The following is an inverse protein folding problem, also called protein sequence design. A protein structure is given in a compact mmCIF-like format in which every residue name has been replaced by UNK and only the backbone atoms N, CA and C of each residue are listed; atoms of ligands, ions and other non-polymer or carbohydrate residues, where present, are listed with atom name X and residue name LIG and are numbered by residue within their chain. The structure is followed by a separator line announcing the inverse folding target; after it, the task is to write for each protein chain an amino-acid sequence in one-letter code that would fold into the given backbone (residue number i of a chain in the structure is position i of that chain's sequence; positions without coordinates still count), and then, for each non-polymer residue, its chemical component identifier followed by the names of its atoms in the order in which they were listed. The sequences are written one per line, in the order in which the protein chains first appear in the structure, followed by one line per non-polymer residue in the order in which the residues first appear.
data_IF_474712339990
#
_entry.id   IF_474712339990
#
_cell.length_a   1.000
_cell.length_b   1.000
_cell.length_c   1.000
_cell.angle_alpha   90.00
_cell.angle_beta   90.00
_cell.angle_gamma   90.00
#
_symmetry.space_group_name_H-M   'P 1'
#
loop_
_entity.id
_entity.type
_entity.pdbx_description
1 polymer ?
#
# COMPACT_ATOMS: atom_id res chain seq x y z
N UNK A 1 3.66 20.99 -56.22
CA UNK A 1 4.73 21.43 -54.60
C UNK A 1 3.54 21.19 -53.71
N UNK A 2 4.55 19.72 -53.11
CA UNK A 2 3.66 19.15 -51.83
C UNK A 2 4.63 19.58 -50.29
N UNK A 3 3.87 20.25 -49.43
CA UNK A 3 4.76 20.45 -48.07
C UNK A 3 5.12 19.32 -47.25
N UNK A 4 6.29 19.12 -46.76
CA UNK A 4 6.28 18.32 -46.25
C UNK A 4 5.93 18.34 -45.23
N UNK A 5 4.96 16.99 -45.07
CA UNK A 5 4.16 16.79 -43.34
C UNK A 5 5.16 16.74 -42.51
N UNK A 6 5.41 17.17 -40.99
CA UNK A 6 6.30 16.84 -40.21
C UNK A 6 5.51 16.18 -39.09
N UNK A 7 5.57 14.76 -39.25
CA UNK A 7 5.13 13.92 -38.69
C UNK A 7 5.98 14.01 -37.25
N UNK A 8 5.90 14.21 -35.76
CA UNK A 8 6.90 14.39 -34.81
C UNK A 8 7.49 12.93 -34.69
N UNK A 9 8.40 12.84 -34.55
CA UNK A 9 8.82 11.09 -34.30
C UNK A 9 8.77 11.00 -32.73
N UNK A 10 8.32 9.97 -33.00
CA UNK A 10 8.09 8.95 -31.79
C UNK A 10 9.38 8.53 -30.60
N UNK A 11 10.40 9.22 -31.48
CA UNK A 11 11.36 8.55 -30.16
C UNK A 11 12.14 10.43 -29.64
N UNK A 12 11.35 11.20 -29.85
CA UNK A 12 11.89 12.31 -29.20
C UNK A 12 10.47 12.58 -27.65
N UNK A 13 9.08 11.90 -27.65
CA UNK A 13 8.41 11.35 -26.71
C UNK A 13 9.09 10.21 -25.93
N UNK A 14 9.75 9.53 -26.41
CA UNK A 14 10.45 8.41 -25.35
C UNK A 14 11.74 9.19 -24.43
N UNK A 15 12.53 10.29 -25.35
CA UNK A 15 13.39 10.84 -24.79
C UNK A 15 13.37 12.28 -23.58
N UNK A 16 12.29 12.81 -24.26
CA UNK A 16 11.87 13.70 -22.98
C UNK A 16 10.80 13.16 -21.87
N UNK A 17 10.23 12.15 -22.01
CA UNK A 17 10.03 10.91 -21.17
C UNK A 17 10.56 10.78 -20.03
N UNK A 18 11.70 9.51 -20.63
CA UNK A 18 12.93 9.35 -19.67
C UNK A 18 13.69 10.57 -19.05
N UNK A 19 13.64 11.70 -19.80
CA UNK A 19 14.22 12.94 -18.89
C UNK A 19 13.77 13.59 -17.88
N UNK A 20 12.18 13.53 -18.27
CA UNK A 20 11.25 13.82 -17.45
C UNK A 20 11.25 13.27 -15.60
N UNK A 21 11.15 11.39 -15.62
CA UNK A 21 11.26 10.33 -14.88
C UNK A 21 12.64 10.70 -13.98
N UNK A 22 13.79 11.14 -14.88
CA UNK A 22 15.22 11.09 -13.92
C UNK A 22 15.23 12.21 -13.40
N UNK A 23 14.61 13.40 -13.50
CA UNK A 23 14.53 14.48 -12.67
C UNK A 23 13.71 14.04 -11.88
N UNK A 24 12.43 13.62 -11.73
CA UNK A 24 11.66 13.10 -10.68
C UNK A 24 12.38 11.90 -9.65
N UNK A 25 13.03 11.16 -10.10
CA UNK A 25 13.63 10.30 -9.53
C UNK A 25 14.96 10.82 -8.50
N UNK A 26 15.74 12.50 -9.03
CA UNK A 26 16.57 12.63 -8.45
C UNK A 26 16.05 13.82 -7.43
N UNK A 27 14.95 14.29 -7.39
CA UNK A 27 14.19 15.18 -6.59
C UNK A 27 13.02 14.72 -5.78
N UNK A 28 12.87 13.31 -6.05
CA UNK A 28 11.63 13.19 -4.89
C UNK A 28 12.65 11.74 -4.46
N UNK A 29 13.59 11.13 -4.57
CA UNK A 29 13.91 9.94 -4.17
C UNK A 29 15.32 10.73 -3.81
N UNK A 30 16.12 11.12 -4.01
CA UNK A 30 17.41 11.35 -4.03
C UNK A 30 18.43 10.37 -4.50
N UNK A 31 17.88 9.74 -6.06
CA UNK A 31 18.23 8.68 -6.80
C UNK A 31 18.41 8.61 -7.82
N UNK A 32 19.63 8.23 -8.47
CA UNK A 32 19.20 7.85 -9.95
C UNK A 32 18.16 6.78 -10.25
N UNK A 33 17.48 6.98 -11.25
CA UNK A 33 16.29 6.16 -11.85
C UNK A 33 17.17 4.81 -11.67
N UNK A 34 18.67 4.24 -12.25
CA UNK A 34 18.92 3.13 -12.12
C UNK A 34 19.42 2.15 -11.01
N UNK A 35 19.05 3.02 -10.08
CA UNK A 35 19.36 3.23 -8.50
C UNK A 35 18.03 2.37 -7.76
N UNK A 36 16.87 2.98 -8.40
CA UNK A 36 15.64 3.00 -8.02
C UNK A 36 14.98 1.08 -7.52
N UNK A 37 14.40 1.27 -6.36
CA UNK A 37 14.02 -0.43 -6.42
C UNK A 37 12.49 -0.21 -7.36
N UNK A 38 12.04 -1.77 -7.76
CA UNK A 38 10.82 -1.80 -8.55
C UNK A 38 9.46 -0.96 -8.42
N UNK A 39 9.30 -0.93 -6.79
CA UNK A 39 8.44 -0.26 -6.38
C UNK A 39 8.44 1.13 -6.50
N UNK A 40 9.32 1.59 -6.41
CA UNK A 40 9.76 3.17 -6.51
C UNK A 40 9.83 3.77 -8.16
N UNK A 41 10.60 2.77 -9.14
CA UNK A 41 10.12 2.72 -10.61
C UNK A 41 8.93 2.89 -10.87
N UNK A 42 7.98 2.01 -10.53
CA UNK A 42 6.19 2.07 -10.53
C UNK A 42 5.80 3.07 -10.21
N UNK A 43 5.80 3.28 -9.34
CA UNK A 43 5.06 4.83 -8.98
C UNK A 43 5.89 5.62 -9.46
N UNK A 44 6.72 5.80 -9.92
CA UNK A 44 7.26 7.12 -10.61
C UNK A 44 6.50 7.02 -12.11
N UNK A 45 6.31 5.80 -12.76
CA UNK A 45 5.93 5.50 -13.76
C UNK A 45 4.27 5.86 -13.30
N UNK A 46 3.68 5.83 -13.01
CA UNK A 46 2.21 6.06 -12.29
C UNK A 46 2.09 7.59 -12.03
N UNK A 47 2.78 7.99 -11.37
CA UNK A 47 2.73 9.65 -11.19
C UNK A 47 2.36 10.27 -11.85
N UNK A 48 2.86 10.17 -13.26
CA UNK A 48 1.95 10.66 -14.53
C UNK A 48 0.45 11.00 -14.59
N UNK A 49 -0.11 9.72 -14.17
CA UNK A 49 -1.24 9.62 -14.61
C UNK A 49 -2.14 9.83 -12.82
N UNK A 50 -2.24 10.99 -12.83
CA UNK A 50 -3.45 11.10 -11.67
C UNK A 50 -4.63 10.44 -11.60
N UNK A 51 -4.41 8.68 -11.71
CA UNK A 51 -5.60 8.60 -12.06
C UNK A 51 -5.90 8.11 -10.01
N UNK A 52 -7.33 8.00 -9.76
CA UNK A 52 -7.61 7.68 -8.20
C UNK A 52 -7.44 6.59 -8.58
N UNK A 53 -6.60 5.22 -8.80
CA UNK A 53 -6.92 4.12 -8.51
C UNK A 53 -6.99 3.85 -7.27
N UNK A 54 -7.69 4.05 -6.51
CA UNK A 54 -7.92 2.84 -5.35
C UNK A 54 -8.32 1.69 -6.07
N UNK A 55 -7.67 1.12 -6.98
CA UNK A 55 -7.60 0.14 -7.07
C UNK A 55 -7.42 -0.94 -6.45
N UNK A 56 -8.53 -1.60 -5.30
CA UNK A 56 -8.72 -1.97 -4.50
C UNK A 56 -7.44 -3.66 -4.69
N UNK A 57 -6.28 -3.60 -4.19
CA UNK A 57 -5.45 -4.17 -4.57
C UNK A 57 -5.64 -6.03 -4.69
N UNK A 58 -6.70 -6.10 -3.87
CA UNK A 58 -7.01 -7.23 -3.44
C UNK A 58 -7.69 -8.20 -4.45
N UNK A 59 -8.32 -7.47 -5.59
CA UNK A 59 -9.18 -8.27 -6.87
C UNK A 59 -8.13 -9.05 -7.58
N UNK A 60 -6.86 -8.82 -8.01
CA UNK A 60 -6.18 -8.99 -9.06
C UNK A 60 -5.25 -10.19 -8.95
N UNK A 61 -5.26 -11.06 -7.74
CA UNK A 61 -5.02 -12.36 -7.71
C UNK A 61 -6.48 -12.92 -7.55
N UNK A 62 -7.10 -13.34 -8.59
CA UNK A 62 -8.30 -14.55 -8.71
C UNK A 62 -7.73 -15.61 -9.02
N UNK A 63 -6.31 -16.02 -9.16
CA UNK A 63 -5.82 -17.19 -9.30
C UNK A 63 -6.50 -17.90 -8.29
N UNK A 64 -7.28 -19.07 -9.03
CA UNK A 64 -8.65 -20.02 -8.72
C UNK A 64 -7.85 -20.86 -8.18
N UNK A 65 -8.01 -20.77 -6.77
CA UNK A 65 -7.58 -21.88 -5.60
C UNK A 65 -7.60 -23.01 -6.09
N UNK A 66 -6.77 -23.90 -6.00
CA UNK A 66 -7.11 -24.92 -6.50
C UNK A 66 -8.20 -25.92 -5.42
N UNK A 67 -8.88 -26.66 -5.28
CA UNK A 67 -9.48 -27.60 -4.31
C UNK A 67 -8.80 -28.25 -3.25
N UNK A 68 -7.51 -28.18 -3.49
CA UNK A 68 -6.51 -28.72 -2.39
C UNK A 68 -6.18 -27.26 -1.49
N UNK A 69 -5.75 -26.20 -2.12
CA UNK A 69 -5.57 -25.00 -1.41
C UNK A 69 -7.13 -24.63 -0.69
N UNK A 70 -8.19 -25.02 -0.93
CA UNK A 70 -9.34 -24.27 -0.43
C UNK A 70 -9.65 -25.35 0.63
N UNK A 71 -9.26 -26.70 0.69
CA UNK A 71 -9.60 -27.56 1.51
C UNK A 71 -8.40 -27.14 3.20
N UNK A 72 -6.92 -27.06 2.37
CA UNK A 72 -6.09 -26.75 3.22
C UNK A 72 -6.48 -25.71 4.24
N UNK A 73 -6.93 -24.51 3.61
CA UNK A 73 -7.59 -23.06 4.21
C UNK A 73 -8.62 -23.43 5.29
N UNK A 74 -9.63 -24.40 4.91
CA UNK A 74 -10.58 -24.99 5.42
C UNK A 74 -10.14 -25.89 6.67
N UNK A 75 -9.28 -26.67 6.88
CA UNK A 75 -8.85 -27.34 7.74
C UNK A 75 -8.06 -26.83 8.67
N UNK A 76 -7.21 -25.58 8.26
CA UNK A 76 -6.45 -25.08 8.92
C UNK A 76 -7.20 -23.83 10.03
N UNK A 77 -8.03 -23.51 9.13
CA UNK A 77 -9.10 -22.53 9.92
C UNK A 77 -9.70 -23.12 10.71
N UNK A 78 -10.11 -24.28 10.69
CA UNK A 78 -10.94 -25.40 11.71
C UNK A 78 -9.83 -25.94 12.41
N UNK A 79 -8.74 -26.20 12.23
CA UNK A 79 -8.26 -27.36 13.40
C UNK A 79 -7.86 -25.90 14.30
N UNK A 80 -7.42 -24.80 14.20
CA UNK A 80 -7.07 -23.45 14.83
C UNK A 80 -8.46 -22.85 15.58
N UNK A 81 -9.64 -23.26 15.53
CA UNK A 81 -10.47 -22.87 16.08
C UNK A 81 -10.84 -23.61 18.05
N UNK A 82 -11.51 -22.43 18.88
CA UNK A 82 -12.21 -23.41 19.97
C UNK A 82 -13.25 -24.18 19.47
N UNK A 83 -13.88 -24.05 18.71
CA UNK A 83 -15.17 -24.95 18.24
C UNK A 83 -14.66 -25.88 18.22
N UNK A 84 -13.37 -26.28 17.27
CA UNK A 84 -13.04 -28.04 17.09
C UNK A 84 -12.51 -28.53 18.23
N UNK A 85 -11.82 -27.88 19.27
CA UNK A 85 -11.51 -28.35 20.78
C UNK A 85 -12.56 -28.82 21.28
N UNK A 86 -13.84 -28.39 21.57
CA UNK A 86 -14.67 -28.54 22.02
C UNK A 86 -15.16 -29.78 21.37
N UNK A 87 -15.66 -29.58 20.41
CA UNK A 87 -16.32 -31.04 19.20
C UNK A 87 -15.22 -32.08 19.57
N UNK A 88 -14.10 -32.24 19.56
CA UNK A 88 -12.93 -33.28 19.65
C UNK A 88 -13.20 -33.65 20.91
N UNK A 89 -12.76 -32.70 21.98
CA UNK A 89 -13.64 -33.22 23.68
C UNK A 89 -14.39 -34.01 23.52
N UNK A 90 -15.87 -33.79 23.35
CA UNK A 90 -16.96 -34.25 22.89
C UNK A 90 -17.13 -35.91 23.27
N UNK A 91 -16.55 -35.67 21.54
CA UNK A 91 -16.52 -36.79 20.76
C UNK A 91 -15.17 -37.70 21.38
N UNK A 92 -14.37 -37.32 22.20
CA UNK A 92 -13.85 -38.46 23.16
C UNK A 92 -14.80 -39.06 24.10
N UNK A 93 -15.18 -38.09 24.67
CA UNK A 93 -16.10 -38.43 26.00
C UNK A 93 -17.22 -39.42 25.39
N UNK A 94 -18.08 -38.98 24.32
CA UNK A 94 -18.57 -40.04 24.05
C UNK A 94 -18.04 -41.17 23.21
N UNK A 95 -16.84 -41.65 22.45
CA UNK A 95 -16.20 -42.47 22.29
C UNK A 95 -15.91 -43.67 23.79
N UNK A 96 -15.79 -42.75 24.67
CA UNK A 96 -15.08 -43.42 25.64
C UNK A 96 -16.38 -44.14 26.44
N UNK A 97 -17.33 -43.31 26.43
CA UNK A 97 -18.62 -43.92 27.41
C UNK A 97 -19.13 -44.92 26.78
N UNK A 98 -18.82 -44.37 25.10
CA UNK A 98 -19.90 -46.02 24.38
C UNK A 98 -18.93 -47.24 24.68
N UNK A 99 -17.81 -47.01 24.15
CA UNK A 99 -16.96 -48.55 24.59
C UNK A 99 -16.88 -48.67 25.89
N UNK A 100 -17.29 -48.00 27.20
CA UNK A 100 -17.08 -48.87 28.71
C UNK A 100 -18.64 -49.27 28.62
N UNK A 101 -19.52 -48.45 28.11
CA UNK A 101 -21.01 -49.09 28.65
C UNK A 101 -21.34 -50.03 27.31
N UNK A 102 -20.76 -50.71 26.55
CA UNK A 102 -20.63 -51.87 25.65
C UNK A 102 -19.37 -52.96 26.50
N UNK A 103 -19.69 -53.13 27.74
CA UNK A 103 -19.08 -54.47 28.52
C UNK A 103 -18.90 -55.35 28.21
N UNK A 104 -20.01 -55.78 26.99
CA UNK A 104 -19.66 -57.36 26.81
C UNK A 104 -18.92 -57.86 25.15
N UNK A 105 -18.88 -56.91 24.31
CA UNK A 105 -18.19 -56.54 23.30
C UNK A 105 -17.48 -55.50 23.26
N UNK A 106 -16.85 -54.78 24.29
CA UNK A 106 -16.12 -53.21 23.48
C UNK A 106 -15.30 -53.38 22.27
N UNK A 107 -15.65 -52.61 21.70
CA UNK A 107 -14.64 -52.60 20.39
C UNK A 107 -13.23 -51.93 20.35
N UNK A 108 -13.33 -50.71 21.50
CA UNK A 108 -12.06 -50.55 21.87
C UNK A 108 -11.48 -50.61 23.34
N UNK A 109 -11.31 -52.05 23.68
CA UNK A 109 -10.98 -52.29 24.99
C UNK A 109 -10.11 -51.03 25.46
N UNK A 110 -10.21 -51.11 27.25
CA UNK A 110 -8.73 -50.15 27.58
C UNK A 110 -7.34 -51.41 27.84
N UNK A 111 -6.45 -50.41 27.25
CA UNK A 111 -6.37 -49.06 27.30
C UNK A 111 -6.48 -48.06 25.78
N UNK A 112 -7.66 -48.10 24.83
CA UNK A 112 -8.05 -47.92 24.01
C UNK A 112 -6.97 -47.66 22.55
N UNK A 113 -6.43 -49.01 22.39
CA UNK A 113 -5.78 -49.08 21.02
C UNK A 113 -5.21 -47.98 20.11
N UNK A 114 -6.63 -48.00 19.30
CA UNK A 114 -7.47 -47.48 18.53
C UNK A 114 -7.59 -46.54 18.55
N UNK A 115 -8.38 -45.59 19.48
CA UNK A 115 -8.13 -44.39 19.53
C UNK A 115 -6.96 -43.48 20.03
N UNK A 116 -5.62 -44.44 20.42
CA UNK A 116 -4.56 -43.55 20.66
C UNK A 116 -3.67 -43.71 19.57
N UNK A 117 -3.87 -44.93 18.43
CA UNK A 117 -3.31 -44.90 16.40
C UNK A 117 -4.07 -43.36 16.14
N UNK A 118 -5.27 -43.37 16.28
CA UNK A 118 -5.85 -41.81 15.48
C UNK A 118 -5.43 -40.64 16.15
N UNK A 119 -5.73 -40.99 17.48
CA UNK A 119 -4.66 -39.57 18.31
C UNK A 119 -3.25 -39.28 17.38
N UNK A 120 -2.44 -40.26 17.44
CA UNK A 120 -1.02 -39.88 17.06
C UNK A 120 -0.95 -40.06 15.63
N UNK A 121 -1.62 -40.31 14.71
CA UNK A 121 -2.28 -39.85 12.89
C UNK A 121 -2.44 -38.30 13.34
N UNK A 122 -3.50 -38.11 14.13
CA UNK A 122 -3.68 -36.52 13.88
C UNK A 122 -2.56 -35.58 14.46
N UNK A 123 -2.02 -35.83 15.14
CA UNK A 123 -1.11 -35.39 16.39
C UNK A 123 0.58 -34.82 14.71
N UNK A 124 0.84 -36.26 13.98
CA UNK A 124 1.63 -36.17 13.07
C UNK A 124 1.52 -35.54 12.13
N UNK A 125 -0.13 -35.31 11.62
CA UNK A 125 -0.51 -34.34 10.69
C UNK A 125 -0.60 -32.95 10.54
N UNK A 126 -0.41 -32.34 12.29
CA UNK A 126 -0.55 -31.12 12.65
C UNK A 126 0.37 -30.21 12.24
N UNK A 127 1.67 -30.34 12.64
CA UNK A 127 3.10 -29.52 12.28
C UNK A 127 3.11 -29.62 10.96
N UNK A 128 2.65 -29.92 9.86
CA UNK A 128 2.61 -29.84 8.34
C UNK A 128 1.66 -29.12 7.94
N UNK A 129 0.51 -29.06 8.44
CA UNK A 129 -0.61 -28.30 8.14
C UNK A 129 -0.60 -26.88 8.97
N UNK A 130 0.01 -26.87 9.79
CA UNK A 130 0.22 -25.29 10.41
C UNK A 130 1.54 -24.78 10.19
N UNK A 131 2.64 -25.56 9.57
CA UNK A 131 3.66 -24.97 8.91
C UNK A 131 3.17 -24.53 7.28
N UNK A 132 2.38 -25.06 6.31
CA UNK A 132 1.70 -25.12 5.69
C UNK A 132 0.86 -23.77 5.26
N UNK A 133 -0.10 -23.68 6.73
CA UNK A 133 -0.97 -22.67 6.60
C UNK A 133 -0.12 -21.17 7.21
N UNK A 134 0.92 -21.24 7.95
CA UNK A 134 2.00 -20.34 8.34
C UNK A 134 2.71 -19.54 6.91
N UNK A 135 3.48 -20.95 6.42
CA UNK A 135 3.83 -20.68 5.55
C UNK A 135 3.04 -19.54 4.27
N UNK A 136 1.37 -20.25 4.31
CA UNK A 136 0.34 -19.05 3.38
C UNK A 136 0.48 -17.78 3.81
N UNK A 137 -0.06 -17.85 5.05
CA UNK A 137 -0.16 -16.07 5.54
C UNK A 137 1.24 -15.61 5.84
N UNK A 138 2.16 -15.77 5.87
CA UNK A 138 3.78 -15.14 5.62
C UNK A 138 3.51 -14.87 4.00
N UNK A 139 3.58 -15.33 3.49
CA UNK A 139 3.28 -14.84 1.69
C UNK A 139 2.09 -13.66 1.70
N UNK A 140 0.69 -14.28 2.18
CA UNK A 140 0.32 -12.88 2.48
C UNK A 140 0.46 -11.66 2.68
N UNK A 141 1.02 -12.09 3.90
CA UNK A 141 1.58 -10.62 4.51
C UNK A 141 2.87 -9.86 4.12
N UNK A 142 3.54 -10.75 3.33
CA UNK A 142 4.55 -10.09 2.63
C UNK A 142 4.40 -9.64 1.49
N UNK A 143 2.94 -9.89 0.72
CA UNK A 143 2.64 -9.41 -0.59
C UNK A 143 1.75 -7.73 0.26
N UNK A 144 0.96 -7.98 1.10
CA UNK A 144 0.45 -6.89 1.78
C UNK A 144 1.51 -6.00 2.20
N UNK A 145 2.62 -6.26 2.75
CA UNK A 145 3.78 -5.19 3.16
C UNK A 145 4.07 -4.17 1.70
N UNK A 146 4.11 -5.39 0.84
CA UNK A 146 5.20 -4.93 -0.37
C UNK A 146 3.86 -3.74 -0.85
N UNK A 147 2.91 -3.65 -1.01
CA UNK A 147 1.54 -3.17 -1.69
C UNK A 147 1.68 -1.66 -0.32
N UNK A 148 1.38 -2.18 1.13
CA UNK A 148 1.32 -1.07 1.61
C UNK A 148 2.45 0.20 1.79
N UNK A 149 3.78 -0.70 1.20
CA UNK A 149 5.15 -0.01 1.52
C UNK A 149 4.99 0.97 -0.23
N UNK A 150 4.05 0.49 -1.32
CA UNK A 150 4.48 1.18 -2.36
C UNK A 150 3.24 2.54 -2.30
N UNK A 151 1.75 2.16 -1.13
CA UNK A 151 0.86 3.28 -1.09
C UNK A 151 1.65 4.35 -0.73
N UNK A 152 2.52 4.08 0.57
CA UNK A 152 2.99 5.42 1.64
C UNK A 152 4.08 6.11 0.84
N UNK A 153 4.74 5.49 0.50
CA UNK A 153 5.78 6.11 -1.17
C UNK A 153 4.91 6.91 -1.98
N UNK A 154 3.87 6.43 -2.22
CA UNK A 154 3.54 7.30 -3.02
C UNK A 154 2.73 8.84 -2.73
N UNK A 155 1.86 8.29 -1.50
CA UNK A 155 1.82 9.52 -0.27
C UNK A 155 2.61 10.36 0.07
N UNK A 156 3.82 9.81 0.19
CA UNK A 156 5.03 10.95 0.83
C UNK A 156 5.37 11.75 -0.63
N UNK A 157 4.91 11.27 -1.86
CA UNK A 157 5.87 11.81 -3.27
C UNK A 157 4.35 12.90 -3.40
N UNK A 158 3.12 12.74 -3.63
CA UNK A 158 2.04 13.54 -3.45
C UNK A 158 2.27 14.95 -2.04
N UNK A 159 2.37 14.34 -0.96
CA UNK A 159 2.84 15.35 0.06
C UNK A 159 3.95 16.33 -0.38
N UNK A 160 4.82 15.97 -0.70
CA UNK A 160 6.13 16.50 -1.98
C UNK A 160 5.73 18.03 -2.39
N UNK A 161 4.91 16.99 -3.54
CA UNK A 161 4.28 17.76 -4.51
C UNK A 161 3.66 18.96 -3.94
N UNK A 162 2.37 18.54 -2.93
CA UNK A 162 1.73 19.53 -2.35
C UNK A 162 2.64 20.88 -1.67
N UNK A 163 4.03 20.65 -1.16
CA UNK A 163 4.55 21.21 -0.62
C UNK A 163 5.15 21.91 -1.49
N UNK A 164 5.67 21.60 -2.60
CA UNK A 164 5.87 22.64 -3.69
C UNK A 164 5.20 23.25 -4.21
N UNK A 165 3.78 23.21 -4.79
CA UNK A 165 3.07 23.94 -5.03
C UNK A 165 2.38 24.91 -3.79
N UNK A 166 2.40 24.65 -2.77
CA UNK A 166 2.13 25.22 -1.27
C UNK A 166 3.39 26.42 -1.44
N UNK A 167 4.27 26.40 -1.65
CA UNK A 167 5.58 27.31 -1.60
C UNK A 167 5.59 28.13 -2.64
N UNK A 168 5.25 27.78 -3.89
CA UNK A 168 5.21 28.63 -4.91
C UNK A 168 3.93 29.60 -4.75
N UNK A 169 2.63 29.15 -4.35
CA UNK A 169 1.68 30.09 -3.74
C UNK A 169 2.28 30.79 -2.64
N UNK A 170 2.72 30.63 -2.02
CA UNK A 170 3.54 31.71 -1.03
C UNK A 170 4.20 32.60 -1.58
N UNK A 171 5.07 32.05 -2.50
CA UNK A 171 5.96 33.68 -2.99
C UNK A 171 5.08 34.19 -3.75
N UNK A 172 4.14 33.80 -4.83
CA UNK A 172 3.46 34.63 -5.34
C UNK A 172 2.71 35.65 -4.58
N UNK A 173 2.18 35.04 -3.39
CA UNK A 173 1.24 35.82 -2.46
C UNK A 173 2.30 37.34 -1.77
N UNK A 174 3.63 36.46 -1.69
CA UNK A 174 4.41 37.71 -0.46
C UNK A 174 4.71 38.57 -1.66
N UNK A 175 5.34 38.30 -2.98
CA UNK A 175 5.64 39.21 -4.03
C UNK A 175 4.32 40.16 -3.96
N UNK A 176 3.52 40.11 -3.95
CA UNK A 176 1.59 40.52 -4.30
C UNK A 176 1.58 41.60 -3.17
N UNK A 177 1.95 41.31 -2.05
CA UNK A 177 2.21 42.21 -0.77
C UNK A 177 3.13 43.26 -0.64
N UNK A 178 4.40 42.82 -1.07
CA UNK A 178 5.59 43.53 -1.07
C UNK A 178 5.32 44.65 -2.03
N UNK A 179 4.50 44.76 -3.27
CA UNK A 179 3.88 45.48 -4.84
C UNK A 179 3.07 46.15 -3.99
N UNK A 180 2.24 45.89 -3.32
CA UNK A 180 1.35 46.68 -3.27
C UNK A 180 1.95 47.23 -1.58
N UNK A 181 2.92 47.13 -0.55
CA UNK A 181 3.57 47.93 0.06
C UNK A 181 4.41 49.30 -0.21
N UNK A 182 5.01 48.43 -1.39
CA UNK A 182 5.88 49.66 -2.40
C UNK A 182 5.01 50.69 -2.69
N UNK A 183 3.38 50.76 -3.56
CA UNK A 183 2.81 51.48 -4.08
C UNK A 183 2.12 52.41 -3.45
N UNK A 184 2.11 52.24 -2.16
CA UNK A 184 1.31 52.95 -0.54
C UNK A 184 2.34 53.65 0.13
N UNK A 185 3.68 53.17 0.18
CA UNK A 185 4.52 54.11 0.28
C UNK A 185 5.09 55.27 -0.69
N UNK A 186 4.99 55.01 -2.36
CA UNK A 186 5.53 55.82 -2.97
C UNK A 186 4.23 57.32 -3.06
N UNK A 187 2.95 56.53 -2.98
CA UNK A 187 1.43 57.36 -2.89
C UNK A 187 1.99 58.52 -1.70
N UNK A 188 2.31 57.82 -0.25
CA UNK A 188 3.20 58.43 0.72
C UNK A 188 3.97 59.36 0.72
N UNK A 189 4.81 59.24 0.02
CA UNK A 189 5.85 59.73 -0.38
C UNK A 189 6.05 61.22 -1.36
N UNK A 190 4.98 61.03 -2.39
CA UNK A 190 4.46 62.07 -3.34
C UNK A 190 3.22 62.93 -2.59
N UNK A 191 2.77 62.57 -1.78
CA UNK A 191 1.31 63.53 -1.23
C UNK A 191 2.21 64.35 0.24
N UNK A 192 3.37 63.52 0.95
CA UNK A 192 4.22 64.52 1.71
C UNK A 192 5.24 65.66 0.91
N UNK A 193 5.49 64.72 -0.50
CA UNK A 193 6.23 65.83 -1.64
C UNK A 193 5.27 67.58 -2.04
N UNK A 194 4.01 67.03 -2.26
CA UNK A 194 3.40 67.81 -3.19
C UNK A 194 2.89 68.99 -1.29
N UNK A 195 2.65 68.42 -0.44
CA UNK A 195 2.19 69.10 1.07
C UNK A 195 3.29 69.75 1.45
N UNK A 196 5.00 69.67 0.88
CA UNK A 196 5.91 70.34 1.65
C UNK A 196 5.72 71.42 0.54
N UNK A 197 5.83 70.96 -1.00
CA UNK A 197 5.72 72.68 -1.89
C UNK A 197 4.54 73.37 -1.61
N UNK A 198 3.49 72.67 -1.04
CA UNK A 198 2.34 74.46 -0.47
C UNK A 198 3.07 74.98 0.58
N UNK A 199 3.51 74.50 1.12
CA UNK A 199 4.07 75.22 2.53
C UNK A 199 4.80 76.31 2.42
N UNK A 200 5.91 76.04 1.30
CA UNK A 200 6.95 76.92 0.72
C UNK A 200 6.68 77.92 0.06
N UNK A 201 5.45 78.18 -0.82
CA UNK A 201 4.94 78.95 -1.66
C UNK A 201 4.21 79.95 -1.03
N UNK A 202 3.71 80.16 0.52
CA UNK A 202 2.72 80.81 1.10
C UNK A 202 3.77 81.16 2.41
N UNK A 203 4.88 81.29 2.12
CA UNK A 203 5.89 82.35 3.32
C UNK A 203 6.69 83.47 2.19
#
# INVERSE_FOLDING_TARGET
MKAPEDRPKADGMSEELHSDLRHAARRWFGKEIDALNEAESRVLRNAKHRSVLARRPFEQNGGSQTFGERLADQVATFGGSWTFIILFGVFLVLWTGANVWLLSQPFDPYPFIFLNLMLSMVAALQAPIIMMSQNRQALKDRENAALDYEVNLKAEIEIMALHDKLDAMREEHLAGLFAQQKEQIDLLTRLLAERGGDRKNDS
#
